data_IF_450136957341
#
_entry.id   IF_450136957341
#
_cell.length_a   1.000
_cell.length_b   1.000
_cell.length_c   1.000
_cell.angle_alpha   90.00
_cell.angle_beta   90.00
_cell.angle_gamma   90.00
#
_symmetry.space_group_name_H-M   'P 1'
#
loop_
_entity.id
_entity.type
_entity.pdbx_description
1 polymer ?
#
# COMPACT_ATOMS: atom_id res chain seq x y z
N UNK A 1 3.90 15.70 -28.60
CA UNK A 1 4.89 15.30 -27.37
C UNK A 1 4.33 16.31 -26.16
N UNK A 2 3.25 15.93 -25.15
CA UNK A 2 3.60 16.21 -24.61
C UNK A 2 3.77 15.53 -23.27
N UNK A 3 5.20 15.27 -22.71
CA UNK A 3 6.07 14.36 -21.59
C UNK A 3 6.28 15.13 -20.76
N UNK A 4 5.10 15.89 -20.00
CA UNK A 4 5.62 16.48 -18.49
C UNK A 4 4.10 16.25 -17.40
N UNK A 5 4.77 15.18 -16.48
CA UNK A 5 3.81 14.77 -15.64
C UNK A 5 4.39 15.93 -14.54
N UNK A 6 3.31 16.80 -14.73
CA UNK A 6 3.36 18.25 -13.47
C UNK A 6 3.05 17.57 -12.70
N UNK A 7 3.41 17.70 -11.47
CA UNK A 7 2.82 17.64 -10.00
C UNK A 7 2.63 19.51 -9.22
N UNK A 8 1.58 19.30 -8.67
CA UNK A 8 0.76 20.30 -7.42
C UNK A 8 2.40 21.36 -7.21
N UNK A 9 3.92 20.42 -7.30
CA UNK A 9 4.71 21.56 -6.46
C UNK A 9 5.31 22.23 -7.14
N UNK A 10 5.17 21.96 -7.80
CA UNK A 10 5.80 22.58 -9.78
C UNK A 10 5.36 24.23 -9.79
N UNK A 11 4.04 24.40 -9.09
CA UNK A 11 3.41 25.61 -9.26
C UNK A 11 3.85 26.69 -8.12
N UNK A 12 3.80 27.67 -8.48
CA UNK A 12 3.76 28.30 -7.47
C UNK A 12 2.26 28.43 -6.78
N UNK A 13 2.51 30.02 -5.72
CA UNK A 13 1.18 29.53 -4.54
C UNK A 13 0.21 29.85 -5.27
N UNK A 14 -0.51 31.02 -6.23
CA UNK A 14 -1.27 31.20 -6.68
C UNK A 14 -2.06 29.99 -7.94
N UNK A 15 -0.80 29.70 -8.86
CA UNK A 15 -1.17 28.06 -9.29
C UNK A 15 -1.36 26.78 -8.70
N UNK A 16 -0.97 26.86 -7.78
CA UNK A 16 -1.85 25.85 -6.48
C UNK A 16 -3.21 25.91 -5.87
N UNK A 17 -3.33 27.12 -5.70
CA UNK A 17 -4.58 27.26 -5.31
C UNK A 17 -5.76 27.46 -6.38
N UNK A 18 -5.21 28.30 -7.38
CA UNK A 18 -5.99 27.80 -8.68
C UNK A 18 -6.41 26.14 -8.91
N UNK A 19 -4.72 25.33 -9.24
CA UNK A 19 -5.53 24.31 -9.64
C UNK A 19 -6.74 23.27 -8.59
N UNK A 20 -6.15 23.82 -7.38
CA UNK A 20 -7.01 23.61 -6.48
C UNK A 20 -8.39 23.64 -6.06
N UNK A 21 -8.87 25.04 -6.38
CA UNK A 21 -9.74 25.76 -6.65
C UNK A 21 -10.72 25.27 -7.87
N UNK A 22 -10.22 25.46 -9.21
CA UNK A 22 -10.85 24.83 -10.30
C UNK A 22 -10.68 24.01 -11.29
N UNK A 23 -10.04 22.84 -10.75
CA UNK A 23 -9.56 21.94 -11.61
C UNK A 23 -10.40 20.36 -11.07
N UNK A 24 -11.08 19.70 -11.66
CA UNK A 24 -11.47 18.84 -11.55
C UNK A 24 -10.41 17.59 -10.67
N UNK A 25 -10.77 17.04 -9.25
CA UNK A 25 -9.34 15.87 -8.78
C UNK A 25 -10.48 14.96 -8.73
N UNK A 26 -9.58 13.95 -9.01
CA UNK A 26 -9.50 12.33 -9.03
C UNK A 26 -9.38 11.70 -7.98
N UNK A 27 -9.20 11.08 -7.33
CA UNK A 27 -8.63 9.96 -6.77
C UNK A 27 -9.11 8.28 -6.53
N UNK A 28 -8.19 7.30 -6.47
CA UNK A 28 -8.58 5.72 -6.76
C UNK A 28 -7.87 4.96 -5.19
N UNK A 29 -8.29 4.51 -4.67
CA UNK A 29 -8.60 4.11 -3.00
C UNK A 29 -8.91 2.56 -3.25
N UNK A 30 -8.11 2.15 -2.50
CA UNK A 30 -8.32 0.56 -2.61
C UNK A 30 -7.89 0.29 -1.15
N UNK A 31 -8.46 -1.54 -0.99
CA UNK A 31 -9.09 -1.81 0.33
C UNK A 31 -7.50 -1.87 1.05
N UNK A 32 -7.57 -1.56 2.31
CA UNK A 32 -5.83 -1.38 2.85
C UNK A 32 -5.43 -2.69 2.92
N UNK A 33 -6.19 -3.73 3.35
CA UNK A 33 -5.47 -5.10 3.66
C UNK A 33 -4.75 -5.93 2.31
N UNK A 34 -4.98 -5.52 1.29
CA UNK A 34 -5.36 -5.81 -0.25
C UNK A 34 -3.59 -5.03 -0.37
N UNK A 35 -4.18 -3.78 -0.18
CA UNK A 35 -2.69 -2.74 -0.78
C UNK A 35 -1.57 -2.89 -0.03
N UNK A 36 -1.45 -3.64 1.40
CA UNK A 36 -0.10 -3.35 2.31
C UNK A 36 0.17 -4.99 1.73
N UNK A 37 -0.45 -5.91 1.56
CA UNK A 37 0.28 -6.96 0.73
C UNK A 37 0.93 -6.71 -0.18
N UNK A 38 -0.05 -6.38 -1.47
CA UNK A 38 0.69 -6.18 -2.46
C UNK A 38 1.68 -5.37 -2.60
N UNK A 39 2.17 -4.25 -1.16
CA UNK A 39 3.25 -3.92 -1.46
C UNK A 39 4.02 -4.72 -1.29
N UNK A 40 3.66 -5.78 0.27
CA UNK A 40 5.04 -6.35 0.90
C UNK A 40 5.14 -7.05 -0.43
N UNK A 41 4.52 -8.38 -0.78
CA UNK A 41 4.63 -9.15 -1.94
C UNK A 41 5.60 -8.19 -3.51
N UNK A 42 5.38 -6.95 -3.58
CA UNK A 42 6.09 -6.12 -4.92
C UNK A 42 7.27 -5.71 -4.48
N UNK A 43 8.13 -5.67 -2.86
CA UNK A 43 8.50 -4.93 -2.27
C UNK A 43 9.83 -5.16 -1.44
N UNK A 44 9.17 -6.66 -0.74
CA UNK A 44 9.66 -7.12 0.03
C UNK A 44 10.13 -8.82 -0.23
N UNK A 45 9.12 -9.61 -0.80
CA UNK A 45 9.08 -10.67 -1.04
C UNK A 45 9.78 -11.12 -2.75
N UNK A 46 9.52 -10.09 -3.37
CA UNK A 46 9.60 -10.68 -4.78
C UNK A 46 11.65 -10.58 -5.24
N UNK A 47 12.06 -11.54 -5.38
CA UNK A 47 13.17 -12.11 -5.24
C UNK A 47 14.09 -11.55 -6.48
N UNK A 48 13.40 -9.80 -7.14
CA UNK A 48 14.38 -9.56 -8.13
C UNK A 48 15.14 -8.35 -7.78
N UNK A 49 16.17 -8.38 -8.98
CA UNK A 49 17.91 -7.37 -8.83
C UNK A 49 17.03 -5.95 -8.23
N UNK A 50 16.18 -5.13 -8.72
CA UNK A 50 15.28 -4.32 -8.42
C UNK A 50 15.04 -3.96 -6.83
N UNK A 51 13.95 -4.94 -6.26
CA UNK A 51 13.55 -5.47 -5.17
C UNK A 51 14.47 -5.60 -4.23
N UNK A 52 15.80 -5.74 -4.47
CA UNK A 52 16.79 -5.72 -3.17
C UNK A 52 16.97 -4.39 -2.80
N UNK A 53 16.69 -3.26 -3.49
CA UNK A 53 16.84 -1.75 -2.75
C UNK A 53 16.04 -1.62 -2.00
N UNK A 54 14.59 -1.93 -2.05
CA UNK A 54 13.33 -1.85 -1.42
C UNK A 54 13.90 -2.57 0.08
N UNK A 55 14.19 -3.73 -0.05
CA UNK A 55 14.00 -5.15 1.06
C UNK A 55 15.50 -4.24 1.70
N UNK A 56 16.41 -3.64 1.49
CA UNK A 56 17.51 -3.11 2.14
C UNK A 56 16.83 -1.99 2.44
N UNK A 57 16.28 -1.44 2.07
CA UNK A 57 16.46 0.29 2.46
C UNK A 57 15.25 -0.08 3.82
N UNK A 58 14.31 -1.05 4.41
CA UNK A 58 13.58 -1.40 5.28
C UNK A 58 13.71 -2.57 6.36
N UNK A 59 14.02 -3.59 5.30
CA UNK A 59 14.09 -4.96 5.94
C UNK A 59 15.50 -5.20 6.87
N UNK A 60 16.58 -3.89 6.58
CA UNK A 60 17.68 -3.83 7.98
C UNK A 60 16.85 -3.74 9.31
N UNK A 61 16.64 -2.93 9.52
CA UNK A 61 15.67 -2.35 10.58
C UNK A 61 14.91 -3.39 10.90
N UNK A 62 14.12 -3.55 10.40
CA UNK A 62 12.99 -4.66 10.73
C UNK A 62 14.02 -6.10 11.40
N UNK A 63 15.04 -6.89 10.26
CA UNK A 63 15.64 -7.53 11.22
C UNK A 63 16.13 -7.35 12.60
N UNK A 64 17.01 -5.78 12.39
CA UNK A 64 17.42 -5.56 13.60
C UNK A 64 16.53 -5.72 14.83
N UNK A 65 15.08 -5.52 14.58
CA UNK A 65 14.59 -5.18 15.93
C UNK A 65 13.46 -6.41 15.86
N UNK A 66 12.78 -7.00 15.06
CA UNK A 66 11.93 -7.88 15.24
C UNK A 66 12.65 -9.54 15.07
N UNK A 67 14.37 -9.60 14.68
CA UNK A 67 14.75 -11.03 14.48
C UNK A 67 16.32 -10.66 15.04
N UNK A 68 16.57 -10.71 16.50
CA UNK A 68 17.83 -10.07 16.98
C UNK A 68 18.52 -11.41 17.00
N UNK A 69 18.45 -12.41 16.53
CA UNK A 69 19.31 -13.58 16.01
C UNK A 69 20.03 -13.57 14.86
N UNK A 70 19.19 -12.83 14.28
CA UNK A 70 20.09 -12.57 12.84
C UNK A 70 20.96 -11.48 12.65
N UNK A 71 21.14 -10.64 13.36
CA UNK A 71 22.29 -9.81 13.62
C UNK A 71 23.46 -9.72 12.72
N UNK A 72 23.95 -11.03 12.76
CA UNK A 72 25.23 -11.19 12.40
C UNK A 72 25.23 -11.12 10.82
N UNK A 73 23.80 -12.09 10.02
CA UNK A 73 23.73 -11.96 8.90
C UNK A 73 23.59 -10.40 8.25
N UNK A 74 22.41 -9.48 9.05
CA UNK A 74 22.68 -8.37 8.36
C UNK A 74 23.74 -7.61 8.32
N UNK A 75 25.20 -7.76 9.22
CA UNK A 75 25.95 -7.10 9.30
C UNK A 75 27.13 -7.63 8.08
N UNK A 76 26.70 -9.21 7.86
CA UNK A 76 27.92 -9.93 6.73
C UNK A 76 27.22 -9.28 5.17
N UNK A 77 25.88 -9.63 5.15
CA UNK A 77 25.00 -9.08 3.88
C UNK A 77 25.71 -7.48 3.79
N UNK A 78 25.73 -6.38 5.12
CA UNK A 78 26.37 -5.20 4.77
C UNK A 78 27.63 -5.02 4.35
N UNK A 79 28.48 -6.01 4.83
CA UNK A 79 30.10 -5.85 4.33
C UNK A 79 30.36 -6.26 2.83
N UNK A 80 29.39 -6.98 2.03
CA UNK A 80 29.61 -7.48 0.46
C UNK A 80 28.98 -6.41 -0.64
N UNK A 81 29.40 -6.09 -1.40
CA UNK A 81 28.96 -4.94 -2.38
C UNK A 81 27.40 -5.54 -3.12
N UNK A 82 26.54 -4.18 -2.94
CA UNK A 82 25.04 -4.44 -2.98
C UNK A 82 24.38 -5.28 -3.94
N UNK A 83 25.21 -5.81 -5.05
CA UNK A 83 25.03 -6.45 -6.26
C UNK A 83 25.21 -7.90 -5.88
N UNK A 84 25.40 -8.13 -4.99
CA UNK A 84 26.13 -9.45 -4.24
C UNK A 84 25.44 -10.07 -3.27
N UNK A 85 24.56 -8.95 -2.21
CA UNK A 85 23.99 -8.99 -1.30
C UNK A 85 22.59 -10.07 -0.92
N UNK A 86 22.36 -11.15 -0.33
CA UNK A 86 21.27 -12.28 -0.22
C UNK A 86 20.18 -11.21 -0.01
N UNK A 87 19.14 -12.18 -0.18
CA UNK A 87 17.85 -11.76 0.12
C UNK A 87 17.64 -11.50 1.92
N UNK A 88 17.44 -10.17 2.29
CA UNK A 88 17.02 -10.77 3.98
C UNK A 88 15.70 -11.63 3.97
N UNK A 89 14.72 -11.84 3.20
CA UNK A 89 13.44 -12.52 3.46
C UNK A 89 12.51 -12.15 4.79
N UNK A 90 12.48 -10.70 4.42
CA UNK A 90 11.23 -10.29 5.65
C UNK A 90 9.98 -11.03 5.18
N UNK A 91 9.33 -11.23 6.53
CA UNK A 91 8.31 -12.41 6.28
C UNK A 91 6.78 -11.39 6.79
N UNK A 92 6.07 -11.58 6.17
CA UNK A 92 4.69 -10.66 6.08
C UNK A 92 4.33 -9.59 7.63
N UNK A 93 4.24 -10.85 8.72
CA UNK A 93 4.15 -10.38 9.72
C UNK A 93 5.11 -9.65 10.38
N UNK A 94 6.92 -9.41 10.32
CA UNK A 94 7.85 -8.58 10.44
C UNK A 94 7.18 -7.54 9.74
N UNK A 95 6.90 -7.71 8.55
CA UNK A 95 6.20 -6.16 7.84
C UNK A 95 5.49 -5.32 8.49
N UNK A 96 4.23 -6.49 8.77
CA UNK A 96 3.21 -5.58 9.61
C UNK A 96 3.50 -5.23 11.27
N UNK A 97 4.21 -5.92 11.89
CA UNK A 97 5.01 -4.90 12.93
C UNK A 97 5.71 -3.85 13.04
N UNK A 98 6.45 -4.63 11.83
CA UNK A 98 7.35 -2.53 11.31
C UNK A 98 6.45 -1.50 11.20
N UNK A 99 5.56 -1.65 10.57
CA UNK A 99 4.65 -0.60 9.66
C UNK A 99 3.62 0.00 11.18
N UNK A 100 3.28 -1.12 11.74
CA UNK A 100 2.49 -0.88 13.16
C UNK A 100 3.02 -0.28 14.30
N UNK A 101 4.37 -0.80 14.21
CA UNK A 101 5.13 -0.23 15.54
C UNK A 101 5.33 1.22 15.59
N UNK A 102 5.04 1.91 17.05
CA UNK A 102 4.58 3.17 16.67
C UNK A 102 6.21 4.45 16.87
N UNK A 103 7.20 3.26 17.85
CA UNK A 103 8.33 3.71 17.61
C UNK A 103 8.86 3.53 16.16
N UNK A 104 8.23 2.93 14.82
CA UNK A 104 8.61 3.29 13.78
C UNK A 104 8.48 4.08 12.92
N UNK A 105 9.09 5.40 13.33
CA UNK A 105 8.71 6.58 12.87
C UNK A 105 8.75 6.66 11.17
N UNK A 106 7.87 6.05 10.36
CA UNK A 106 7.34 6.30 9.20
C UNK A 106 7.01 7.13 8.88
N UNK A 107 8.08 8.22 7.43
CA UNK A 107 6.82 9.54 7.49
C UNK A 107 7.02 9.14 5.54
N UNK A 108 5.83 9.91 5.54
CA UNK A 108 5.49 9.89 3.63
C UNK A 108 6.79 10.45 2.88
N UNK A 109 6.74 9.14 1.95
CA UNK A 109 7.80 9.48 1.14
C UNK A 109 7.45 8.72 -0.02
N UNK A 110 8.42 9.09 -1.31
CA UNK A 110 7.97 8.04 -2.50
C UNK A 110 8.05 6.24 -1.98
N UNK A 111 8.76 5.87 -1.40
CA UNK A 111 9.41 4.82 -0.44
C UNK A 111 8.34 3.92 0.46
N UNK A 112 7.70 5.14 1.00
CA UNK A 112 6.36 4.83 2.49
C UNK A 112 5.04 4.50 1.86
N UNK A 113 4.63 5.25 0.69
CA UNK A 113 2.82 5.83 0.35
C UNK A 113 2.44 4.67 0.30
N UNK A 114 3.24 3.58 -0.36
CA UNK A 114 2.38 2.40 -0.40
C UNK A 114 1.83 1.65 0.81
N UNK A 115 2.47 1.85 1.91
CA UNK A 115 1.65 1.44 2.95
C UNK A 115 1.51 2.38 4.39
N UNK A 116 1.94 3.69 3.62
CA UNK A 116 0.92 4.67 4.85
C UNK A 116 -0.66 4.75 4.66
N UNK A 117 -1.47 4.98 5.51
CA UNK A 117 -3.21 5.16 5.05
C UNK A 117 -3.32 5.70 4.27
N UNK A 118 -3.71 5.18 3.52
CA UNK A 118 -4.24 6.00 1.66
C UNK A 118 -4.63 7.70 2.08
N UNK A 119 -5.72 7.70 3.35
CA UNK A 119 -6.24 8.93 3.80
C UNK A 119 -5.05 9.69 4.11
N UNK A 120 -4.21 9.66 4.24
CA UNK A 120 -2.54 10.58 4.33
C UNK A 120 -2.13 10.64 3.41
N UNK A 121 -1.73 9.54 2.87
CA UNK A 121 -1.25 9.90 1.49
C UNK A 121 -1.94 10.23 0.45
N UNK A 122 -3.13 10.87 0.23
CA UNK A 122 -4.07 11.38 -0.70
C UNK A 122 -4.40 12.83 0.12
N UNK A 123 -4.23 12.87 1.37
CA UNK A 123 -4.88 14.26 1.80
C UNK A 123 -6.22 14.26 1.82
N UNK A 124 -6.94 13.26 1.74
CA UNK A 124 -8.38 13.31 1.67
C UNK A 124 -9.14 14.32 2.53
N UNK A 125 -8.68 14.88 3.66
CA UNK A 125 -9.03 15.48 4.46
C UNK A 125 -8.62 16.98 4.38
N UNK A 126 -8.05 17.30 3.50
CA UNK A 126 -7.21 18.59 3.37
C UNK A 126 -7.71 19.08 1.71
N UNK A 127 -8.29 17.80 0.83
CA UNK A 127 -8.64 18.25 -0.79
C UNK A 127 -10.14 17.55 -0.93
N UNK A 128 -10.89 18.22 -1.50
CA UNK A 128 -12.00 18.30 -1.68
C UNK A 128 -12.13 17.53 -3.27
N UNK A 129 -12.17 16.07 -3.12
CA UNK A 129 -12.18 15.45 -4.22
C UNK A 129 -13.44 15.11 -4.86
N UNK A 130 -13.40 15.54 -6.33
CA UNK A 130 -14.69 15.43 -7.10
C UNK A 130 -15.29 14.01 -7.15
N UNK A 131 -13.93 13.04 -7.38
CA UNK A 131 -14.94 11.72 -7.32
C UNK A 131 -13.33 10.75 -6.52
N UNK A 132 -14.25 10.11 -5.87
CA UNK A 132 -13.64 8.75 -5.17
C UNK A 132 -13.84 7.76 -5.84
N UNK A 133 -12.82 6.93 -6.63
CA UNK A 133 -13.19 5.35 -7.10
C UNK A 133 -12.17 4.58 -6.01
N UNK A 134 -12.49 3.36 -6.21
CA UNK A 134 -12.13 2.30 -5.95
C UNK A 134 -11.40 1.34 -7.11
N UNK A 135 -10.31 1.15 -6.83
CA UNK A 135 -9.70 -0.03 -7.17
C UNK A 135 -9.87 -0.94 -7.78
N UNK A 136 -10.50 -1.83 -7.33
CA UNK A 136 -11.45 -2.77 -7.37
C UNK A 136 -12.61 -3.00 -8.57
N UNK A 137 -12.84 -1.58 -8.85
CA UNK A 137 -14.23 -1.70 -10.01
C UNK A 137 -13.19 -0.60 -10.97
N UNK A 138 -11.97 -0.33 -11.37
CA UNK A 138 -11.16 0.41 -12.19
C UNK A 138 -11.65 -0.02 -14.01
N UNK A 139 -12.20 -0.91 -13.93
CA UNK A 139 -12.70 -1.78 -15.15
C UNK A 139 -14.08 -0.71 -15.62
N UNK A 140 -14.39 -0.35 -14.51
CA UNK A 140 -16.00 0.39 -14.70
C UNK A 140 -15.43 2.38 -14.45
N UNK A 141 -15.17 2.31 -13.30
CA UNK A 141 -14.66 3.78 -13.41
C UNK A 141 -13.98 4.27 -13.91
N UNK A 142 -12.70 3.69 -14.22
CA UNK A 142 -11.64 4.61 -14.76
C UNK A 142 -12.53 5.14 -15.85
N UNK A 143 -12.70 4.43 -16.86
CA UNK A 143 -13.53 4.61 -18.31
C UNK A 143 -14.56 6.08 -18.21
N UNK A 144 -15.37 5.66 -17.24
CA UNK A 144 -16.18 6.46 -16.76
C UNK A 144 -15.37 7.70 -16.25
N UNK A 145 -14.61 8.06 -15.36
CA UNK A 145 -13.83 8.79 -15.07
C UNK A 145 -13.42 10.15 -16.41
N UNK A 146 -13.03 8.74 -17.25
CA UNK A 146 -12.32 9.30 -18.54
C UNK A 146 -13.45 10.18 -19.17
N UNK A 147 -14.19 9.43 -19.23
CA UNK A 147 -15.65 10.30 -20.35
C UNK A 147 -16.48 11.29 -20.05
N UNK A 148 -16.40 11.54 -18.32
CA UNK A 148 -17.05 12.72 -17.37
C UNK A 148 -15.53 13.95 -17.55
N UNK A 149 -14.51 13.66 -17.53
CA UNK A 149 -13.33 14.39 -17.78
C UNK A 149 -13.36 14.59 -19.23
N UNK A 150 -14.07 14.72 -20.08
CA UNK A 150 -13.85 14.84 -21.73
C UNK A 150 -12.93 14.07 -22.68
N UNK A 151 -11.96 13.55 -22.14
CA UNK A 151 -10.85 12.90 -22.36
C UNK A 151 -11.01 11.60 -23.22
N UNK A 152 -12.14 11.37 -23.72
CA UNK A 152 -12.35 10.12 -24.00
C UNK A 152 -12.00 9.93 -25.80
N UNK A 153 -11.73 11.09 -26.22
CA UNK A 153 -11.23 11.48 -27.50
C UNK A 153 -9.81 11.25 -27.64
N UNK A 154 -8.61 11.58 -26.80
CA UNK A 154 -7.42 11.94 -26.31
C UNK A 154 -6.60 11.12 -26.03
N UNK A 155 -7.69 9.92 -24.87
CA UNK A 155 -6.53 8.46 -23.91
C UNK A 155 -8.19 7.88 -23.88
N UNK A 156 -7.30 6.46 -23.66
CA UNK A 156 -8.09 5.46 -22.91
C UNK A 156 -7.92 4.92 -21.88
N UNK A 157 -8.52 4.32 -21.12
CA UNK A 157 -7.56 3.78 -19.90
C UNK A 157 -7.11 2.21 -20.02
N UNK A 158 -5.92 1.74 -20.08
CA UNK A 158 -5.21 0.63 -20.41
C UNK A 158 -6.00 -0.80 -19.55
N UNK A 159 -5.75 -1.95 -20.24
CA UNK A 159 -6.08 -3.06 -19.59
C UNK A 159 -5.53 -3.39 -17.85
N UNK A 160 -6.98 -3.87 -17.60
CA UNK A 160 -6.31 -3.63 -15.83
C UNK A 160 -6.30 -5.75 -15.64
N UNK A 161 -5.01 -5.38 -14.83
CA UNK A 161 -4.56 -6.84 -14.47
C UNK A 161 -4.77 -7.12 -12.57
N UNK A 162 -5.54 -8.23 -12.45
CA UNK A 162 -5.91 -8.20 -10.91
C UNK A 162 -4.46 -8.32 -10.39
N UNK A 163 -4.34 -7.62 -8.73
CA UNK A 163 -3.51 -7.85 -8.30
C UNK A 163 -3.13 -9.67 -7.67
N UNK A 164 -1.93 -10.06 -7.92
CA UNK A 164 -1.58 -11.17 -7.00
C UNK A 164 -1.70 -11.30 -5.69
N UNK A 165 -1.82 -10.46 -5.13
CA UNK A 165 -2.14 -10.18 -3.69
C UNK A 165 -3.47 -10.87 -3.18
N UNK A 166 -4.58 -10.63 -4.27
CA UNK A 166 -5.50 -11.19 -3.54
C UNK A 166 -5.92 -12.74 -4.15
N UNK A 167 -5.23 -13.48 -4.73
CA UNK A 167 -4.71 -14.85 -4.47
C UNK A 167 -3.64 -15.44 -3.20
N UNK A 168 -2.90 -14.36 -2.85
CA UNK A 168 -1.78 -14.26 -1.97
C UNK A 168 -2.83 -14.22 -0.85
N UNK A 169 -3.72 -13.68 -0.36
CA UNK A 169 -4.01 -13.41 1.13
C UNK A 169 -4.46 -14.35 1.86
N UNK A 170 -5.33 -15.68 1.45
CA UNK A 170 -5.07 -16.73 2.45
C UNK A 170 -3.87 -17.41 2.88
N UNK A 171 -2.82 -17.28 1.85
CA UNK A 171 -1.69 -17.91 2.53
C UNK A 171 -0.63 -16.96 3.34
N UNK A 172 -0.77 -15.48 3.33
CA UNK A 172 0.45 -14.52 3.57
C UNK A 172 -0.51 -14.66 5.15
N UNK A 173 -1.73 -13.98 5.03
CA UNK A 173 -2.34 -13.75 6.46
C UNK A 173 -2.40 -14.61 7.84
N UNK A 174 -2.64 -16.13 7.26
CA UNK A 174 -2.49 -17.11 8.06
C UNK A 174 -1.74 -17.28 8.77
N UNK A 175 -0.57 -16.72 8.41
CA UNK A 175 0.72 -16.80 9.11
C UNK A 175 1.35 -15.72 10.07
N UNK A 176 0.26 -14.59 9.94
CA UNK A 176 0.26 -13.36 10.77
C UNK A 176 -0.35 -13.75 11.98
N UNK A 177 0.96 -13.56 13.22
CA UNK A 177 -0.06 -13.69 14.62
C UNK A 177 -1.20 -12.81 14.83
N UNK A 178 -2.57 -13.24 15.19
CA UNK A 178 -3.67 -12.33 15.93
C UNK A 178 -3.53 -10.51 16.39
N UNK A 179 -2.29 -10.32 17.55
CA UNK A 179 -2.26 -9.22 18.06
C UNK A 179 -1.44 -8.24 16.91
N UNK A 180 -0.91 -8.82 15.90
CA UNK A 180 -0.27 -8.29 14.92
C UNK A 180 -1.19 -8.17 13.81
N UNK A 181 -2.39 -8.65 13.49
CA UNK A 181 -3.76 -8.33 12.67
C UNK A 181 -4.14 -7.02 13.10
N UNK A 182 -4.93 -7.45 14.92
CA UNK A 182 -5.34 -6.41 15.42
C UNK A 182 -4.70 -5.01 14.76
N UNK A 183 -3.34 -4.94 15.12
CA UNK A 183 -2.49 -3.44 15.09
C UNK A 183 -2.35 -2.91 13.63
N UNK A 184 -2.80 -4.20 12.58
CA UNK A 184 -2.73 -3.63 11.31
C UNK A 184 -4.29 -2.89 10.94
N UNK A 185 -5.41 -3.81 11.45
CA UNK A 185 -6.91 -3.17 11.28
C UNK A 185 -6.90 -1.59 12.35
N UNK A 186 -6.45 -1.80 12.96
CA UNK A 186 -6.26 -0.41 13.75
C UNK A 186 -5.59 0.58 13.34
N UNK A 187 -4.50 0.72 12.79
CA UNK A 187 -3.79 0.93 11.99
C UNK A 187 -4.41 1.55 10.27
N UNK A 188 -4.93 1.20 9.94
CA UNK A 188 -6.10 1.14 8.58
C UNK A 188 -7.87 1.45 9.01
N UNK A 189 -7.80 1.96 9.68
CA UNK A 189 -9.45 1.67 10.33
C UNK A 189 -9.91 2.50 9.60
N UNK A 190 -9.13 3.76 9.78
CA UNK A 190 -9.69 5.62 9.26
C UNK A 190 -9.93 5.70 7.90
N UNK A 191 -8.88 4.01 6.72
CA UNK A 191 -8.94 4.37 5.42
C UNK A 191 -10.42 3.23 5.15
N UNK A 192 -10.72 2.65 6.13
CA UNK A 192 -12.05 1.99 6.10
C UNK A 192 -12.92 2.57 6.27
N UNK A 193 -12.99 3.31 7.38
CA UNK A 193 -14.30 4.05 7.22
C UNK A 193 -14.58 4.86 6.39
N UNK A 194 -13.48 5.88 5.49
CA UNK A 194 -13.41 7.07 4.79
C UNK A 194 -14.11 6.32 4.06
N UNK A 195 -13.38 5.14 3.40
CA UNK A 195 -13.33 4.70 1.79
C UNK A 195 -14.34 3.83 1.76
N UNK A 196 -15.09 3.17 3.08
CA UNK A 196 -16.85 2.47 3.31
C UNK A 196 -15.88 0.63 2.70
N UNK A 197 -14.74 0.49 3.35
CA UNK A 197 -14.69 -0.54 3.15
C UNK A 197 -14.74 -1.68 4.25
N UNK A 198 -14.86 -2.66 4.21
CA UNK A 198 -15.34 -4.12 5.54
C UNK A 198 -13.77 -5.14 5.32
N UNK A 199 -13.22 -4.69 6.66
CA UNK A 199 -12.12 -6.15 6.71
C UNK A 199 -12.64 -7.39 6.40
N UNK A 200 -13.64 -7.67 6.55
CA UNK A 200 -13.63 -9.07 6.34
C UNK A 200 -14.51 -9.65 4.97
N UNK A 201 -15.69 -8.66 4.47
CA UNK A 201 -16.78 -9.15 3.53
C UNK A 201 -16.00 -8.61 2.26
N UNK A 202 -15.32 -7.74 1.89
CA UNK A 202 -14.49 -7.31 1.09
C UNK A 202 -14.13 -8.56 0.25
N UNK A 203 -13.42 -9.51 0.98
CA UNK A 203 -12.63 -10.40 0.59
C UNK A 203 -12.61 -11.94 1.20
N UNK A 204 -14.10 -11.79 1.69
CA UNK A 204 -14.83 -12.98 2.10
C UNK A 204 -14.51 -14.49 1.14
N UNK A 205 -14.88 -14.65 0.09
CA UNK A 205 -14.60 -15.36 -0.58
C UNK A 205 -13.22 -15.54 -0.89
N UNK A 206 -12.28 -15.11 -0.80
CA UNK A 206 -10.57 -14.89 -0.65
C UNK A 206 -9.90 -15.91 0.64
N UNK A 207 -10.86 -16.24 1.68
CA UNK A 207 -10.34 -16.46 2.80
C UNK A 207 -10.87 -18.10 3.33
N UNK A 208 -9.82 -18.81 2.79
CA UNK A 208 -10.46 -20.24 4.10
C UNK A 208 -11.38 -20.12 5.30
N UNK A 209 -11.64 -21.05 5.70
CA UNK A 209 -12.68 -20.66 6.64
C UNK A 209 -11.92 -20.24 8.50
N UNK A 210 -10.23 -21.22 8.03
CA UNK A 210 -9.45 -20.86 9.47
C UNK A 210 -9.17 -19.50 9.48
N UNK A 211 -8.82 -18.89 8.53
CA UNK A 211 -8.73 -17.17 8.06
C UNK A 211 -9.85 -16.27 8.53
N UNK A 212 -10.82 -16.76 7.67
CA UNK A 212 -12.32 -15.84 8.55
C UNK A 212 -12.24 -15.80 9.81
N UNK A 213 -12.53 -17.37 10.31
CA UNK A 213 -12.54 -17.11 12.18
C UNK A 213 -11.42 -16.31 12.74
N UNK A 214 -10.12 -16.52 12.33
CA UNK A 214 -9.09 -15.44 12.77
C UNK A 214 -9.41 -14.25 12.58
N UNK A 215 -9.88 -13.74 11.64
CA UNK A 215 -10.61 -12.63 10.85
C UNK A 215 -11.59 -11.96 11.76
N UNK A 216 -12.60 -12.76 12.23
CA UNK A 216 -13.43 -12.47 13.04
C UNK A 216 -13.03 -12.35 14.52
N UNK A 217 -12.30 -12.86 14.89
CA UNK A 217 -11.59 -12.50 16.37
C UNK A 217 -10.73 -11.57 16.74
N UNK A 218 -10.35 -10.43 15.48
CA UNK A 218 -9.16 -9.63 15.77
C UNK A 218 -10.45 -8.60 16.00
N UNK A 219 -11.61 -8.80 15.20
CA UNK A 219 -12.24 -7.16 14.81
C UNK A 219 -12.69 -7.33 16.73
N UNK A 220 -12.71 -5.89 17.55
CA UNK A 220 -13.66 -5.77 18.52
C UNK A 220 -14.82 -5.41 18.74
N UNK A 221 -15.60 -5.86 19.60
CA UNK A 221 -16.99 -6.03 19.69
C UNK A 221 -17.21 -4.68 20.23
#
# INVERSE_FOLDING_TARGET
MMNSNWVLSDFDRDGRERRLKEYKKVVFVRNPMVRVLSAYLSKLKNFRDLQRHWEYAFGVDILRKYRPNSTHVVQEALSIPFSQRPFLNVTFAEFIQFITDRETNITLTDLTDHWLPQHIVSHVCEIGYDFIGKYENLAVEAPFVLEWLGLTSITTFPDIHESNAVFQMANEYLNVPVGHLQALLEYYSQDMEFFGYDAIDDFYENFNETLRLQMMSTIPR
#
